data_IF_291136951239
#
_entry.id   IF_291136951239
#
_cell.length_a   1.000
_cell.length_b   1.000
_cell.length_c   1.000
_cell.angle_alpha   90.00
_cell.angle_beta   90.00
_cell.angle_gamma   90.00
#
_symmetry.space_group_name_H-M   'P 1'
#
loop_
_entity.id
_entity.type
_entity.pdbx_description
1 polymer ?
#
# COMPACT_ATOMS: atom_id res chain seq x y z
N UNK A 1 49.25 -3.99 19.38
CA UNK A 1 48.00 -3.15 18.66
C UNK A 1 46.86 -2.68 19.69
N UNK A 2 46.08 -1.28 19.09
CA UNK A 2 45.49 0.10 20.04
C UNK A 2 43.92 -0.86 19.69
N UNK A 3 43.21 -0.82 20.91
CA UNK A 3 41.84 -1.16 20.39
C UNK A 3 40.95 -0.50 19.54
N UNK A 4 41.69 0.87 19.52
CA UNK A 4 40.97 1.64 18.29
C UNK A 4 41.32 1.11 16.74
N UNK A 5 42.66 0.56 16.53
CA UNK A 5 43.47 -0.04 15.56
C UNK A 5 42.48 -1.06 15.22
N UNK A 6 42.05 -2.08 16.27
CA UNK A 6 41.21 -3.48 15.86
C UNK A 6 39.98 -3.32 15.25
N UNK A 7 39.30 -1.86 15.95
CA UNK A 7 37.80 -1.68 16.14
C UNK A 7 37.91 -0.96 14.66
N UNK A 8 39.23 -0.36 14.15
CA UNK A 8 39.03 0.19 12.79
C UNK A 8 39.22 -0.99 11.51
N UNK A 9 39.96 -2.18 12.14
CA UNK A 9 40.07 -3.15 10.94
C UNK A 9 38.86 -3.69 10.97
N UNK A 10 37.93 -3.89 12.12
CA UNK A 10 36.75 -4.86 11.69
C UNK A 10 35.68 -4.61 11.15
N UNK A 11 36.00 -3.20 11.31
CA UNK A 11 34.71 -2.15 10.89
C UNK A 11 34.74 -1.46 9.54
N UNK A 12 35.72 -2.30 8.96
CA UNK A 12 36.51 -1.29 7.86
C UNK A 12 36.35 0.19 7.67
N UNK A 13 36.90 0.73 8.68
CA UNK A 13 36.79 2.25 9.45
C UNK A 13 38.47 2.33 9.14
N UNK A 14 38.73 3.94 8.88
CA UNK A 14 39.89 4.72 9.22
C UNK A 14 41.40 4.16 8.49
N UNK A 15 42.59 5.18 8.60
CA UNK A 15 43.62 4.03 7.60
C UNK A 15 44.24 3.11 8.38
N UNK A 16 43.85 2.05 7.86
CA UNK A 16 44.74 0.85 8.58
C UNK A 16 45.32 0.11 7.32
N UNK A 17 46.91 -0.24 7.37
CA UNK A 17 46.96 -0.81 6.74
C UNK A 17 46.64 -2.31 6.43
N UNK A 18 46.31 -2.51 5.02
CA UNK A 18 45.61 -3.86 4.35
C UNK A 18 45.80 -4.97 5.31
N UNK A 19 47.50 -5.31 5.19
CA UNK A 19 48.25 -6.53 6.12
C UNK A 19 47.49 -6.99 7.53
N UNK A 20 47.66 -5.37 7.95
CA UNK A 20 47.18 -5.79 9.80
C UNK A 20 45.85 -5.62 9.51
N UNK A 21 44.94 -5.28 8.88
CA UNK A 21 43.53 -5.11 8.35
C UNK A 21 43.35 -6.91 8.45
N UNK A 22 43.58 -7.51 7.63
CA UNK A 22 43.26 -8.80 7.09
C UNK A 22 44.42 -10.06 8.22
N UNK A 23 45.50 -9.83 9.16
CA UNK A 23 45.53 -10.06 10.18
C UNK A 23 44.22 -10.43 11.55
N UNK A 24 43.78 -9.06 11.80
CA UNK A 24 43.13 -8.82 12.52
C UNK A 24 41.31 -9.43 12.45
N UNK A 25 41.24 -9.38 10.99
CA UNK A 25 39.90 -10.18 10.59
C UNK A 25 40.08 -11.56 10.95
N UNK A 26 41.34 -12.20 10.17
CA UNK A 26 41.95 -13.52 10.64
C UNK A 26 41.48 -13.98 12.11
N UNK A 27 42.54 -13.22 12.83
CA UNK A 27 42.48 -13.57 14.08
C UNK A 27 41.18 -13.79 14.60
N UNK A 28 40.34 -12.91 14.99
CA UNK A 28 38.73 -12.40 14.70
C UNK A 28 37.91 -13.58 14.81
N UNK A 29 38.01 -14.19 13.58
CA UNK A 29 37.49 -15.66 12.73
C UNK A 29 38.09 -16.53 13.80
N UNK A 30 39.40 -17.04 14.12
CA UNK A 30 40.21 -17.99 15.10
C UNK A 30 39.59 -18.16 16.08
N UNK A 31 39.38 -16.91 16.84
CA UNK A 31 38.73 -16.86 18.06
C UNK A 31 37.14 -17.27 17.92
N UNK A 32 36.49 -17.19 16.83
CA UNK A 32 34.81 -17.38 17.00
C UNK A 32 34.38 -15.27 17.14
N UNK A 33 35.36 -14.87 17.72
CA UNK A 33 34.76 -13.00 18.04
C UNK A 33 33.61 -12.97 16.71
N UNK A 34 32.38 -12.52 17.11
CA UNK A 34 31.27 -11.86 16.62
C UNK A 34 31.28 -10.33 16.97
N UNK A 35 31.74 -9.12 16.09
CA UNK A 35 31.22 -7.58 16.86
C UNK A 35 29.86 -7.31 17.44
N UNK A 36 30.08 -7.09 18.53
CA UNK A 36 28.64 -6.81 19.48
C UNK A 36 27.60 -5.37 18.44
N UNK A 37 27.14 -6.46 17.99
CA UNK A 37 26.01 -5.24 16.80
C UNK A 37 25.06 -4.33 17.66
N UNK A 38 24.97 -4.69 19.39
CA UNK A 38 24.43 -3.50 20.03
C UNK A 38 25.11 -2.32 20.60
N UNK A 39 26.52 -2.34 20.24
CA UNK A 39 27.37 -1.80 20.71
C UNK A 39 27.92 -0.65 19.46
N UNK A 40 27.77 -1.53 18.11
CA UNK A 40 27.96 -0.48 16.86
C UNK A 40 26.85 0.08 16.46
N UNK A 41 25.76 -0.03 17.02
CA UNK A 41 24.52 0.42 17.06
C UNK A 41 24.66 1.99 17.64
N UNK A 42 24.86 1.31 19.05
CA UNK A 42 24.99 2.90 20.02
C UNK A 42 25.75 3.81 19.45
N UNK A 43 26.63 3.66 18.49
CA UNK A 43 27.67 4.30 17.76
C UNK A 43 27.98 5.10 16.74
N UNK A 44 26.79 4.23 15.94
CA UNK A 44 26.17 4.84 15.11
C UNK A 44 25.29 5.67 14.67
N UNK A 45 24.32 5.24 16.10
CA UNK A 45 22.97 6.03 16.38
C UNK A 45 21.98 4.98 15.08
N UNK A 46 22.54 4.19 14.18
CA UNK A 46 21.38 3.68 13.26
C UNK A 46 21.04 2.27 13.79
N UNK A 47 19.62 2.22 13.63
CA UNK A 47 19.20 0.67 13.75
C UNK A 47 19.02 -0.25 13.01
N UNK A 48 19.35 -0.45 11.84
CA UNK A 48 19.64 -0.48 10.57
C UNK A 48 17.88 -1.30 10.49
N UNK A 49 16.94 -0.96 10.58
CA UNK A 49 15.64 -1.14 10.61
C UNK A 49 14.58 0.29 9.76
N UNK A 50 13.95 -0.78 9.10
CA UNK A 50 12.78 0.32 8.63
C UNK A 50 11.39 -0.28 9.00
N UNK A 51 10.30 0.51 9.16
CA UNK A 51 8.88 0.34 9.51
C UNK A 51 8.20 0.04 8.33
N UNK A 52 7.26 -1.26 7.55
CA UNK A 52 6.00 -0.70 7.03
C UNK A 52 5.01 -0.62 8.04
N UNK A 53 3.96 0.00 7.61
CA UNK A 53 2.87 1.05 8.68
C UNK A 53 1.54 1.02 7.70
N UNK A 54 0.73 1.02 8.14
CA UNK A 54 -0.71 1.11 7.32
C UNK A 54 -1.83 2.04 8.89
N UNK A 55 -2.31 2.88 8.16
CA UNK A 55 -3.49 3.39 9.47
C UNK A 55 -5.13 2.46 8.44
N UNK A 56 -4.92 1.70 7.42
CA UNK A 56 -5.84 1.11 7.19
C UNK A 56 -6.40 0.02 8.16
N UNK A 57 -7.63 0.45 8.40
CA UNK A 57 -8.36 -1.16 9.43
C UNK A 57 -8.02 -2.67 8.78
N UNK A 58 -7.86 -3.48 9.60
CA UNK A 58 -7.54 -4.42 9.12
C UNK A 58 -8.40 -5.59 8.39
N UNK A 59 -9.49 -4.88 8.24
CA UNK A 59 -10.94 -5.47 7.59
C UNK A 59 -10.94 -5.03 5.67
N UNK A 60 -10.16 -4.01 5.66
CA UNK A 60 -10.00 -3.80 4.11
C UNK A 60 -8.24 -3.95 3.70
N UNK A 61 -7.24 -3.88 4.94
CA UNK A 61 -5.96 -4.03 4.50
C UNK A 61 -5.09 -5.76 4.74
N UNK A 62 -6.21 -6.52 5.29
CA UNK A 62 -5.54 -7.53 5.06
C UNK A 62 -6.34 -8.85 5.11
N UNK A 63 -8.07 -8.38 5.98
CA UNK A 63 -9.22 -9.86 5.64
C UNK A 63 -8.85 -10.47 6.00
N UNK A 64 -10.08 -11.56 6.34
CA UNK A 64 -9.86 -12.72 7.37
C UNK A 64 -9.00 -13.75 6.74
N UNK A 65 -8.30 -13.80 5.25
CA UNK A 65 -6.78 -14.47 4.72
C UNK A 65 -5.92 -14.18 5.31
N UNK A 66 -5.45 -12.86 5.92
CA UNK A 66 -4.15 -12.20 6.35
C UNK A 66 -3.42 -11.90 4.26
N UNK A 67 -3.66 -11.82 3.71
CA UNK A 67 -3.39 -12.15 2.62
C UNK A 67 -3.53 -11.15 1.76
N UNK A 68 -4.15 -9.50 1.89
CA UNK A 68 -4.11 -8.28 1.28
C UNK A 68 -3.48 -7.57 0.76
N UNK A 69 -3.36 -6.44 0.28
CA UNK A 69 -2.38 -5.45 -0.07
C UNK A 69 -1.41 -5.24 0.77
N UNK A 70 -1.62 -4.62 2.40
CA UNK A 70 -0.07 -4.53 2.85
C UNK A 70 1.02 -6.18 3.09
N UNK A 71 0.34 -7.25 2.88
CA UNK A 71 1.04 -8.70 2.99
C UNK A 71 2.34 -8.91 1.86
N UNK A 72 1.13 -8.40 0.47
CA UNK A 72 2.02 -8.42 -0.45
C UNK A 72 3.01 -7.68 -0.60
N UNK A 73 2.58 -5.98 -0.25
CA UNK A 73 4.08 -5.60 -0.12
C UNK A 73 4.96 -5.43 0.64
N UNK A 74 4.80 -6.04 1.53
CA UNK A 74 5.38 -6.37 3.14
C UNK A 74 6.70 -7.35 2.92
N UNK A 75 6.19 -8.53 2.17
CA UNK A 75 7.33 -9.38 1.52
C UNK A 75 7.84 -9.07 0.86
N UNK A 76 7.66 -7.99 -0.62
CA UNK A 76 8.43 -7.58 -1.30
C UNK A 76 9.25 -6.74 -0.66
N UNK A 77 8.83 -5.71 0.29
CA UNK A 77 9.52 -4.94 1.13
C UNK A 77 10.91 -4.78 1.57
N UNK A 78 10.67 -6.09 2.34
CA UNK A 78 10.81 -6.78 3.15
C UNK A 78 12.77 -7.34 2.17
N UNK A 79 12.33 -8.17 1.30
CA UNK A 79 13.67 -8.74 0.26
C UNK A 79 14.15 -7.14 -0.15
N UNK A 80 13.33 -5.95 -0.46
CA UNK A 80 14.23 -5.11 -1.00
C UNK A 80 15.60 -4.35 0.26
N UNK A 81 14.65 -4.27 1.28
CA UNK A 81 15.21 -3.90 2.61
C UNK A 81 17.02 -4.32 3.03
N UNK A 82 16.43 -5.86 2.82
CA UNK A 82 17.14 -6.87 3.16
C UNK A 82 18.87 -6.92 2.29
N UNK A 83 18.47 -6.46 1.05
CA UNK A 83 19.29 -6.44 -0.11
C UNK A 83 20.68 -5.10 0.26
N UNK A 84 20.29 -4.45 1.40
CA UNK A 84 20.43 -3.10 1.38
C UNK A 84 21.16 -3.12 2.73
N UNK A 85 21.01 -4.19 3.68
CA UNK A 85 21.60 -4.03 4.86
C UNK A 85 20.31 -3.98 5.89
N UNK A 86 19.38 -3.99 5.74
CA UNK A 86 17.94 -3.03 6.50
C UNK A 86 17.11 -4.18 6.98
N UNK A 87 16.56 -4.54 8.20
CA UNK A 87 15.70 -4.77 8.83
C UNK A 87 14.12 -4.45 8.11
N UNK A 88 13.00 -5.11 8.29
CA UNK A 88 11.86 -4.69 8.04
C UNK A 88 10.69 -5.09 9.17
N UNK A 89 10.23 -4.57 9.80
CA UNK A 89 9.54 -4.21 11.13
C UNK A 89 8.19 -4.22 10.35
N UNK A 90 7.05 -5.11 10.40
CA UNK A 90 5.70 -4.98 9.99
C UNK A 90 5.46 -4.96 11.14
N UNK A 91 4.45 -3.53 10.98
CA UNK A 91 3.53 -3.02 12.11
C UNK A 91 2.01 -3.29 11.30
N UNK A 92 1.02 -3.96 11.79
CA UNK A 92 -0.53 -4.39 11.49
C UNK A 92 -1.20 -3.13 12.23
N UNK A 93 -1.95 -3.16 11.23
CA UNK A 93 -3.13 -1.93 11.99
C UNK A 93 -3.68 -2.19 13.24
N UNK A 94 -3.12 -1.79 14.23
CA UNK A 94 -3.38 -2.19 15.46
C UNK A 94 -4.40 -1.15 16.17
N UNK A 95 -4.94 -1.04 17.48
CA UNK A 95 -5.87 0.16 18.17
C UNK A 95 -4.68 1.38 18.46
N UNK A 96 -3.30 0.27 19.11
CA UNK A 96 -2.32 0.73 19.96
C UNK A 96 -1.22 1.01 18.97
N UNK A 97 -1.68 1.08 17.80
CA UNK A 97 -0.37 1.22 16.65
C UNK A 97 0.97 2.10 16.88
N UNK A 98 -0.04 3.44 17.28
CA UNK A 98 1.08 4.67 18.26
C UNK A 98 1.60 4.44 19.10
N UNK A 99 1.59 3.98 20.37
CA UNK A 99 2.42 3.26 21.60
C UNK A 99 3.21 2.83 21.25
N UNK A 100 2.81 1.85 19.88
CA UNK A 100 3.97 0.92 19.53
C UNK A 100 5.11 1.54 18.87
N UNK A 101 4.94 2.47 17.67
CA UNK A 101 5.67 3.01 17.05
C UNK A 101 6.21 3.88 18.15
N UNK A 102 5.94 4.54 18.85
CA UNK A 102 6.37 5.54 19.97
C UNK A 102 7.63 5.03 20.17
N UNK A 103 7.72 3.60 20.89
CA UNK A 103 8.94 2.90 21.64
C UNK A 103 9.66 2.22 20.22
N UNK A 104 9.75 2.22 19.14
CA UNK A 104 10.05 1.41 18.18
C UNK A 104 11.61 1.64 17.66
N UNK A 105 12.57 1.37 17.66
CA UNK A 105 13.73 2.20 17.23
C UNK A 105 14.09 2.08 15.59
N UNK A 106 13.69 2.43 14.59
CA UNK A 106 13.63 2.54 13.50
C UNK A 106 14.59 3.58 12.66
N UNK A 107 15.19 3.58 11.54
CA UNK A 107 15.74 4.73 10.71
C UNK A 107 14.81 5.19 10.07
N UNK A 108 14.12 4.75 9.43
CA UNK A 108 12.88 4.95 8.32
C UNK A 108 11.59 4.23 8.32
N UNK A 109 10.46 4.42 7.42
CA UNK A 109 9.37 4.27 7.27
C UNK A 109 8.65 4.35 6.57
N UNK A 110 8.02 3.39 5.56
CA UNK A 110 7.41 3.07 4.89
C UNK A 110 5.47 3.14 5.05
N UNK A 111 4.56 4.26 4.47
CA UNK A 111 3.59 4.11 5.37
C UNK A 111 2.41 3.79 3.81
N UNK A 112 1.23 3.02 3.84
CA UNK A 112 0.77 2.54 2.63
C UNK A 112 -0.91 3.79 2.72
N UNK A 113 -0.71 3.98 1.42
CA UNK A 113 -1.87 4.96 1.30
C UNK A 113 -2.92 5.67 2.72
N UNK A 114 -1.67 6.61 3.22
CA UNK A 114 -1.16 7.16 4.47
C UNK A 114 -3.25 8.16 3.99
N UNK A 115 -3.98 8.55 5.33
CA UNK A 115 -4.85 9.53 5.45
C UNK A 115 -4.25 11.22 5.11
N UNK A 116 -4.98 11.66 4.80
CA UNK A 116 -4.72 13.45 4.87
C UNK A 116 -4.02 13.86 6.37
N UNK A 117 -4.84 13.69 7.26
CA UNK A 117 -4.10 13.76 8.72
C UNK A 117 -3.87 12.60 9.47
N UNK A 118 -3.03 11.97 8.33
CA UNK A 118 -2.21 10.47 9.47
C UNK A 118 -1.88 10.73 10.48
N UNK A 119 -2.34 9.86 11.95
CA UNK A 119 -1.50 10.02 12.90
C UNK A 119 -0.22 9.80 13.04
N UNK A 120 0.07 8.49 12.17
CA UNK A 120 1.11 7.78 12.21
C UNK A 120 2.30 8.54 11.54
N UNK A 121 1.89 9.19 10.52
CA UNK A 121 2.72 9.94 9.96
C UNK A 121 3.64 11.31 10.79
N UNK A 122 2.15 12.37 10.80
CA UNK A 122 2.65 13.28 12.41
C UNK A 122 3.26 12.30 13.79
N UNK A 123 3.46 11.55 13.86
CA UNK A 123 4.31 10.89 15.46
C UNK A 123 5.51 10.84 14.75
N UNK A 124 5.61 9.82 13.13
CA UNK A 124 7.27 9.59 13.48
C UNK A 124 7.83 10.88 12.93
N UNK A 125 7.08 11.82 12.21
CA UNK A 125 7.99 13.24 11.67
C UNK A 125 8.26 13.97 13.15
N UNK A 126 7.30 13.66 14.30
CA UNK A 126 7.89 14.32 15.10
C UNK A 126 9.05 13.95 15.55
N UNK A 127 9.27 12.34 15.56
CA UNK A 127 10.22 11.58 15.66
C UNK A 127 11.79 11.76 14.90
N UNK A 128 11.64 12.28 13.82
CA UNK A 128 12.63 12.95 12.80
C UNK A 128 13.06 11.43 12.44
N UNK A 129 11.61 10.49 11.86
CA UNK A 129 12.11 9.17 11.10
C UNK A 129 12.04 9.84 9.27
N UNK A 130 12.48 9.25 9.27
CA UNK A 130 12.81 9.20 7.67
C UNK A 130 11.05 8.32 6.86
N UNK A 131 10.53 9.26 5.97
CA UNK A 131 9.52 8.53 5.86
C UNK A 131 9.03 9.00 4.55
N UNK A 132 8.73 7.85 3.92
CA UNK A 132 7.82 7.80 2.49
C UNK A 132 6.48 6.77 1.99
N UNK A 133 5.68 7.41 1.21
CA UNK A 133 4.79 6.83 1.05
C UNK A 133 4.22 5.76 0.08
N UNK A 134 3.87 4.74 -0.18
CA UNK A 134 2.88 4.11 -1.62
C UNK A 134 1.58 5.21 -0.99
N UNK A 135 1.50 5.63 -2.00
CA UNK A 135 -0.06 6.60 -2.35
C UNK A 135 0.68 7.86 -1.89
N UNK A 136 -0.14 9.21 -2.30
CA UNK A 136 -0.23 10.20 -2.05
C UNK A 136 -0.82 10.34 -0.75
N UNK A 137 -0.17 11.27 0.43
CA UNK A 137 -0.47 12.36 1.21
C UNK A 137 -1.56 12.70 0.68
N UNK A 138 -3.01 13.43 0.65
CA UNK A 138 -3.95 14.59 0.83
C UNK A 138 -3.11 16.00 1.87
N UNK A 139 -3.64 17.13 0.95
CA UNK A 139 -3.93 18.07 1.74
C UNK A 139 -2.70 18.69 2.61
N UNK A 140 -1.75 17.79 2.80
CA UNK A 140 -0.85 18.73 3.45
C UNK A 140 0.03 19.53 2.91
N UNK A 141 0.66 20.76 3.34
CA UNK A 141 1.88 21.83 2.41
C UNK A 141 3.62 20.58 2.98
N UNK A 142 3.56 19.93 3.61
CA UNK A 142 4.55 19.52 4.40
C UNK A 142 4.55 17.67 3.61
N UNK A 143 3.65 17.20 2.61
CA UNK A 143 3.81 16.24 1.93
C UNK A 143 5.23 14.99 2.28
N UNK A 144 5.37 13.81 2.64
CA UNK A 144 6.20 12.89 2.68
C UNK A 144 6.20 12.48 1.06
N UNK A 145 7.75 12.42 0.80
CA UNK A 145 8.02 11.61 -0.38
C UNK A 145 7.08 10.70 -0.71
N UNK A 146 7.06 10.38 -1.89
CA UNK A 146 5.91 9.07 -2.50
C UNK A 146 5.86 8.23 -3.40
N UNK A 147 5.30 7.28 -3.45
CA UNK A 147 5.58 6.46 -4.80
C UNK A 147 4.16 7.00 -5.60
N UNK A 148 3.85 7.64 -6.57
CA UNK A 148 2.73 7.68 -6.97
C UNK A 148 1.53 6.65 -7.96
N UNK A 149 0.52 6.09 -7.59
CA UNK A 149 -0.35 4.77 -7.98
C UNK A 149 -0.92 4.86 -8.93
N UNK A 150 -1.19 6.02 -9.39
CA UNK A 150 -1.93 6.59 -10.59
C UNK A 150 -3.17 6.55 -10.31
N UNK A 151 -3.86 7.07 -9.06
CA UNK A 151 -5.34 6.15 -8.87
C UNK A 151 -6.14 7.05 -9.69
N UNK A 152 -5.77 8.40 -10.61
CA UNK A 152 -6.99 8.89 -11.60
C UNK A 152 -6.88 7.77 -12.85
N UNK A 153 -5.72 7.63 -13.56
CA UNK A 153 -5.47 6.77 -14.45
C UNK A 153 -6.09 5.36 -14.02
N UNK A 154 -6.16 4.94 -13.05
CA UNK A 154 -6.98 3.41 -12.59
C UNK A 154 -8.09 3.91 -12.37
N UNK A 155 -8.60 4.39 -11.99
CA UNK A 155 -10.35 4.83 -11.79
C UNK A 155 -10.58 5.01 -13.52
N UNK A 156 -9.80 5.33 -14.57
CA UNK A 156 -10.68 5.46 -15.56
C UNK A 156 -10.27 4.44 -16.60
N UNK A 157 -9.25 3.43 -16.00
CA UNK A 157 -9.04 2.02 -16.71
C UNK A 157 -10.55 1.21 -16.06
N UNK A 158 -11.02 1.47 -14.69
CA UNK A 158 -12.44 0.38 -14.81
C UNK A 158 -13.65 1.20 -15.04
N UNK A 159 -14.02 2.84 -14.83
CA UNK A 159 -14.98 3.45 -15.94
C UNK A 159 -15.35 3.49 -17.61
N UNK A 160 -13.89 3.46 -17.92
CA UNK A 160 -13.99 3.09 -18.71
C UNK A 160 -13.59 1.56 -19.43
N UNK A 161 -13.64 0.40 -19.38
CA UNK A 161 -13.34 -0.57 -19.09
C UNK A 161 -15.33 -1.41 -19.19
N UNK A 162 -16.37 -0.83 -17.94
CA UNK A 162 -17.28 -0.58 -17.94
C UNK A 162 -18.48 -0.16 -18.92
N UNK A 163 -18.09 1.31 -18.90
CA UNK A 163 -18.48 1.78 -20.35
C UNK A 163 -18.63 1.05 -21.55
N UNK A 164 -17.28 0.83 -22.16
CA UNK A 164 -16.93 -0.68 -23.29
C UNK A 164 -18.19 -1.56 -23.21
N UNK A 165 -17.93 -2.55 -22.12
CA UNK A 165 -18.64 -3.38 -22.15
C UNK A 165 -20.35 -2.78 -21.60
N UNK A 166 -20.73 -1.98 -22.53
CA UNK A 166 -22.02 -1.68 -22.35
C UNK A 166 -22.64 -0.83 -21.41
N UNK A 167 -21.84 -1.14 -20.23
CA UNK A 167 -22.88 -0.36 -19.26
C UNK A 167 -23.03 1.25 -18.70
N UNK A 168 -24.00 2.06 -18.34
CA UNK A 168 -24.51 3.24 -18.87
C UNK A 168 -24.92 4.08 -16.98
N UNK A 169 -25.10 2.87 -16.38
CA UNK A 169 -25.48 3.31 -15.20
C UNK A 169 -24.86 2.69 -14.01
N UNK A 170 -23.48 3.17 -13.93
CA UNK A 170 -22.08 2.71 -13.40
C UNK A 170 -22.54 3.27 -11.92
N UNK A 171 -22.52 2.69 -10.95
CA UNK A 171 -22.08 3.33 -9.56
C UNK A 171 -20.82 3.33 -8.81
N UNK A 172 -20.64 3.99 -8.18
CA UNK A 172 -19.10 4.13 -7.41
C UNK A 172 -19.45 3.91 -6.03
N UNK A 173 -18.95 3.20 -4.95
CA UNK A 173 -19.03 2.54 -4.18
C UNK A 173 -17.77 2.45 -3.56
N UNK A 174 -17.17 3.07 -2.61
CA UNK A 174 -15.76 3.27 -1.71
C UNK A 174 -15.84 3.98 -0.69
N UNK A 175 -14.94 3.88 0.49
CA UNK A 175 -14.45 4.26 1.83
C UNK A 175 -14.94 5.98 1.83
N UNK A 176 -15.08 6.58 2.96
CA UNK A 176 -15.56 7.54 3.66
C UNK A 176 -14.00 8.06 4.68
N UNK A 177 -12.91 7.39 4.04
CA UNK A 177 -11.27 7.62 4.50
C UNK A 177 -10.96 8.57 4.29
N UNK A 178 -10.50 9.89 4.46
CA UNK A 178 -9.75 10.82 4.27
C UNK A 178 -8.43 10.63 3.33
N UNK A 179 -8.19 9.66 2.47
CA UNK A 179 -7.07 9.31 1.50
C UNK A 179 -7.11 9.83 0.00
N UNK A 180 -6.04 10.01 -0.77
CA UNK A 180 -6.06 11.07 -1.66
C UNK A 180 -6.32 10.34 -3.07
N UNK A 181 -6.46 8.66 -3.05
CA UNK A 181 -6.77 7.68 -3.89
C UNK A 181 -8.26 7.93 -4.01
N UNK A 182 -8.62 7.83 -2.95
CA UNK A 182 -10.13 7.67 -3.18
C UNK A 182 -10.97 9.02 -3.43
N UNK A 183 -10.10 10.26 -3.11
CA UNK A 183 -10.73 11.45 -3.37
C UNK A 183 -10.41 11.34 -4.98
N UNK A 184 -9.58 11.19 -5.19
CA UNK A 184 -9.18 11.09 -6.75
C UNK A 184 -9.92 10.26 -7.77
N UNK A 185 -9.97 9.05 -7.03
CA UNK A 185 -11.35 7.98 -7.88
C UNK A 185 -12.91 8.63 -8.38
N UNK A 186 -13.31 9.47 -6.58
CA UNK A 186 -14.67 10.36 -6.98
C UNK A 186 -14.82 11.54 -8.02
N UNK A 187 -13.11 11.94 -7.90
CA UNK A 187 -13.45 12.93 -8.91
C UNK A 187 -13.24 12.84 -10.19
N UNK A 188 -12.51 11.66 -10.70
CA UNK A 188 -12.25 10.78 -12.28
C UNK A 188 -13.58 10.18 -12.30
N UNK A 189 -14.47 9.83 -11.59
CA UNK A 189 -15.93 9.45 -11.51
C UNK A 189 -16.89 10.20 -11.89
N UNK A 190 -16.88 11.32 -11.03
CA UNK A 190 -17.67 12.80 -11.31
C UNK A 190 -17.34 12.90 -12.80
N UNK A 191 -16.37 13.62 -12.90
CA UNK A 191 -15.65 13.79 -14.35
C UNK A 191 -16.63 13.05 -15.57
N UNK A 192 -16.49 11.68 -15.50
CA UNK A 192 -16.62 10.40 -16.26
C UNK A 192 -18.48 10.46 -16.48
N UNK A 193 -19.26 10.85 -15.06
CA UNK A 193 -20.18 11.01 -15.44
C UNK A 193 -20.91 12.12 -16.02
N UNK A 194 -19.96 13.26 -16.04
CA UNK A 194 -20.84 14.65 -16.52
C UNK A 194 -20.06 14.64 -18.05
N UNK A 195 -18.88 13.76 -18.41
CA UNK A 195 -18.73 13.28 -19.51
C UNK A 195 -19.99 12.66 -20.48
N UNK A 196 -20.25 11.36 -19.92
CA UNK A 196 -21.03 10.80 -20.79
C UNK A 196 -22.44 10.93 -20.37
N UNK A 197 -22.89 12.29 -19.45
CA UNK A 197 -24.28 12.66 -19.25
C UNK A 197 -24.77 11.41 -18.15
N UNK A 198 -23.95 10.48 -17.85
CA UNK A 198 -24.65 9.60 -16.40
C UNK A 198 -24.99 10.02 -15.68
N UNK A 199 -26.05 9.63 -14.67
CA UNK A 199 -26.55 10.11 -13.56
C UNK A 199 -25.36 9.64 -12.26
N UNK A 200 -25.07 10.64 -11.63
CA UNK A 200 -24.01 10.41 -10.11
C UNK A 200 -24.86 9.63 -9.38
N UNK A 201 -24.30 8.06 -9.15
CA UNK A 201 -24.46 6.94 -8.22
C UNK A 201 -23.48 7.02 -7.35
N UNK A 202 -23.33 7.16 -6.06
CA UNK A 202 -22.28 7.33 -5.18
C UNK A 202 -22.88 6.72 -3.95
N UNK A 203 -22.12 6.43 -2.81
CA UNK A 203 -22.43 5.65 -1.79
C UNK A 203 -20.73 5.36 -1.10
N UNK A 204 -20.93 5.44 0.32
CA UNK A 204 -19.58 5.50 0.93
C UNK A 204 -19.77 4.46 2.15
N UNK A 205 -18.21 3.96 2.13
CA UNK A 205 -18.51 3.03 3.77
C UNK A 205 -17.37 3.49 4.36
N UNK A 206 -17.61 3.15 5.35
CA UNK A 206 -16.37 3.12 6.78
C UNK A 206 -15.74 1.96 6.43
N UNK A 207 -14.33 2.02 6.47
CA UNK A 207 -13.73 1.13 5.97
C UNK A 207 -13.64 -0.18 7.35
N UNK A 208 -13.46 0.19 8.30
CA UNK A 208 -13.72 -0.83 9.53
C UNK A 208 -14.62 -1.89 9.35
N UNK A 209 -16.26 -1.74 8.65
CA UNK A 209 -16.85 -2.28 8.05
C UNK A 209 -16.80 -3.92 7.25
N UNK A 210 -15.46 -3.23 6.50
CA UNK A 210 -15.06 -4.52 5.34
C UNK A 210 -15.96 -4.63 4.67
N UNK A 211 -16.10 -6.33 4.19
CA UNK A 211 -17.20 -6.62 3.15
C UNK A 211 -18.42 -6.21 3.66
N UNK A 212 -18.69 -6.90 5.21
CA UNK A 212 -20.20 -6.66 5.46
C UNK A 212 -21.04 -4.69 4.91
N UNK A 213 -20.15 -3.92 5.41
CA UNK A 213 -20.17 -2.99 5.17
C UNK A 213 -19.98 -2.38 3.22
N UNK A 214 -19.49 -3.24 2.78
CA UNK A 214 -19.48 -3.22 1.30
C UNK A 214 -20.93 -3.62 0.92
N UNK A 215 -21.10 -5.08 1.14
CA UNK A 215 -22.83 -5.56 1.21
C UNK A 215 -23.89 -4.56 1.90
N UNK A 216 -23.55 -4.06 2.63
CA UNK A 216 -24.84 -2.92 3.05
C UNK A 216 -24.79 -1.86 2.68
N UNK A 217 -23.82 -1.10 2.03
CA UNK A 217 -24.05 -0.34 0.67
C UNK A 217 -24.56 -0.39 -0.47
N UNK A 218 -24.07 -1.50 -1.35
CA UNK A 218 -24.54 -2.01 -2.33
C UNK A 218 -25.93 -2.13 -2.10
N UNK A 219 -26.33 -3.43 -1.44
CA UNK A 219 -27.97 -3.70 -1.23
C UNK A 219 -28.38 -2.25 -0.85
N UNK A 220 -28.64 -1.34 -0.12
CA UNK A 220 -29.08 0.25 -0.10
C UNK A 220 -29.03 0.71 -1.71
N UNK A 221 -28.23 0.69 -1.96
CA UNK A 221 -27.41 1.35 -3.47
C UNK A 221 -28.23 0.69 -4.55
N UNK A 222 -28.61 -0.67 -4.64
CA UNK A 222 -29.57 -1.32 -5.43
C UNK A 222 -31.27 -1.15 -5.22
N UNK A 223 -31.56 -0.43 -4.06
CA UNK A 223 -32.65 -0.08 -3.30
C UNK A 223 -32.92 1.50 -3.58
N UNK A 224 -31.95 1.80 -4.20
CA UNK A 224 -32.34 3.45 -3.99
C UNK A 224 -32.24 3.41 -5.77
N UNK A 225 -31.48 2.69 -6.12
CA UNK A 225 -31.21 2.94 -7.72
C UNK A 225 -31.00 1.35 -8.53
N UNK A 226 -32.44 0.34 -8.38
CA UNK A 226 -32.37 -0.66 -9.21
C UNK A 226 -32.65 -1.17 -10.54
N UNK A 227 -32.41 0.61 -11.46
CA UNK A 227 -31.53 0.01 -12.79
C UNK A 227 -29.93 0.27 -12.95
N UNK A 228 -29.20 0.48 -11.57
CA UNK A 228 -28.01 0.29 -11.90
C UNK A 228 -27.56 -1.12 -12.21
N UNK A 229 -26.92 -0.55 -13.51
CA UNK A 229 -26.32 -1.83 -14.13
C UNK A 229 -24.24 -2.28 -14.13
N UNK A 230 -23.76 -1.53 -13.28
CA UNK A 230 -22.12 -1.67 -13.26
C UNK A 230 -22.06 -1.22 -11.90
N UNK A 231 -20.83 -1.43 -10.98
CA UNK A 231 -20.08 -1.49 -9.82
C UNK A 231 -18.84 -0.80 -9.99
N UNK A 232 -18.44 0.10 -9.91
CA UNK A 232 -17.53 0.30 -9.73
C UNK A 232 -16.85 0.41 -8.12
N UNK A 233 -15.97 -0.48 -7.55
CA UNK A 233 -15.82 -0.82 -6.24
C UNK A 233 -14.31 -0.67 -6.05
N UNK A 234 -13.75 0.33 -5.94
CA UNK A 234 -12.21 0.32 -5.88
C UNK A 234 -11.72 -0.02 -4.44
N UNK A 235 -12.02 -0.30 -3.60
CA UNK A 235 -11.62 -1.18 -2.23
C UNK A 235 -12.06 -2.36 -2.44
N UNK A 236 -11.18 -3.89 -2.44
CA UNK A 236 -11.54 -4.83 -2.57
C UNK A 236 -12.61 -5.81 -1.65
N UNK A 237 -12.35 -5.40 -0.83
CA UNK A 237 -13.39 -5.61 0.71
C UNK A 237 -14.42 -5.77 -0.28
N UNK A 238 -14.99 -4.52 0.02
CA UNK A 238 -16.05 -3.67 -0.41
C UNK A 238 -16.91 -4.75 -1.82
N UNK A 239 -15.81 -4.69 -2.76
CA UNK A 239 -16.01 -5.22 -3.76
C UNK A 239 -16.82 -6.94 -3.61
N UNK A 240 -16.20 -7.65 -2.77
CA UNK A 240 -16.43 -8.87 -2.25
C UNK A 240 -18.13 -8.69 -1.52
N UNK A 241 -18.27 -8.01 -0.76
CA UNK A 241 -19.47 -7.65 -0.13
C UNK A 241 -20.30 -7.28 -1.19
N UNK A 242 -19.95 -6.46 -2.58
CA UNK A 242 -21.02 -5.82 -3.18
C UNK A 242 -21.66 -6.82 -4.20
N UNK A 243 -20.66 -7.80 -4.36
CA UNK A 243 -20.86 -9.10 -5.09
C UNK A 243 -21.90 -9.89 -4.37
N UNK A 244 -21.92 -10.18 -3.12
CA UNK A 244 -22.72 -10.82 -2.06
C UNK A 244 -24.06 -10.06 -2.19
N UNK A 245 -24.05 -9.03 -2.43
CA UNK A 245 -25.27 -7.90 -2.22
C UNK A 245 -25.84 -8.04 -3.29
N UNK A 246 -25.26 -8.28 -4.64
CA UNK A 246 -25.69 -8.58 -6.22
C UNK A 246 -26.81 -9.88 -6.15
N UNK A 247 -25.95 -11.14 -5.67
CA UNK A 247 -26.22 -12.25 -6.11
C UNK A 247 -27.23 -12.42 -4.73
N UNK A 248 -27.46 -12.01 -3.66
CA UNK A 248 -28.38 -11.97 -2.57
C UNK A 248 -29.69 -11.05 -3.47
N UNK A 249 -29.77 -10.25 -4.36
CA UNK A 249 -31.18 -9.38 -4.95
C UNK A 249 -31.30 -10.27 -5.73
N UNK A 250 -30.70 -11.28 -5.98
CA UNK A 250 -31.30 -12.39 -7.40
C UNK A 250 -30.65 -11.81 -8.51
N UNK A 251 -29.39 -10.97 -8.50
CA UNK A 251 -28.99 -10.11 -9.79
C UNK A 251 -27.70 -11.25 -9.94
N UNK A 252 -27.71 -11.56 -11.61
CA UNK A 252 -26.83 -11.86 -11.83
C UNK A 252 -25.32 -11.24 -12.64
N UNK A 253 -24.17 -11.55 -12.01
CA UNK A 253 -23.03 -11.21 -12.54
C UNK A 253 -22.24 -11.53 -13.25
N UNK A 254 -21.80 -11.26 -14.47
CA UNK A 254 -22.01 -10.04 -15.22
C UNK A 254 -22.92 -9.33 -15.44
N UNK A 255 -23.86 -10.25 -15.79
CA UNK A 255 -25.30 -9.91 -16.60
C UNK A 255 -26.13 -9.14 -16.58
N UNK A 256 -26.90 -9.12 -15.27
CA UNK A 256 -27.63 -8.31 -14.90
C UNK A 256 -26.80 -7.15 -14.43
N UNK A 257 -25.70 -6.95 -13.54
CA UNK A 257 -24.75 -5.91 -12.89
C UNK A 257 -23.15 -6.28 -13.14
N UNK A 258 -22.53 -5.92 -13.81
CA UNK A 258 -20.86 -5.81 -13.94
C UNK A 258 -20.23 -5.32 -12.37
N UNK A 259 -19.30 -5.77 -11.66
CA UNK A 259 -18.70 -5.43 -10.68
C UNK A 259 -16.92 -5.60 -11.36
N UNK A 260 -16.32 -4.53 -10.81
CA UNK A 260 -14.92 -4.13 -10.89
C UNK A 260 -14.43 -3.16 -9.88
N UNK A 261 -13.39 -3.68 -9.34
CA UNK A 261 -12.39 -3.09 -8.22
C UNK A 261 -10.85 -2.94 -8.83
N UNK A 262 -10.39 -1.77 -7.98
CA UNK A 262 -9.12 -0.93 -7.86
C UNK A 262 -7.48 -2.40 -7.67
N UNK A 263 -7.87 -2.96 -6.96
CA UNK A 263 -6.26 -3.59 -6.65
C UNK A 263 -6.75 -5.86 -6.95
N UNK A 264 -6.04 -6.19 -7.79
CA UNK A 264 -6.02 -7.29 -8.20
C UNK A 264 -5.07 -8.47 -7.00
N UNK A 265 -5.91 -8.36 -6.05
CA UNK A 265 -5.42 -9.20 -4.83
C UNK A 265 -6.18 -10.90 -4.84
N UNK A 266 -6.20 -11.16 -4.40
CA UNK A 266 -6.27 -12.63 -3.55
C UNK A 266 -8.15 -12.32 -3.81
N UNK A 267 -8.51 -11.69 -2.80
CA UNK A 267 -9.93 -11.69 -2.98
C UNK A 267 -10.65 -11.28 -4.38
N UNK A 268 -10.45 -10.20 -5.12
CA UNK A 268 -10.37 -10.58 -6.37
C UNK A 268 -10.40 -11.76 -7.44
N UNK A 269 -9.51 -12.29 -7.12
CA UNK A 269 -8.51 -13.46 -8.09
C UNK A 269 -9.62 -14.39 -7.31
N UNK A 270 -10.08 -14.41 -6.64
CA UNK A 270 -10.79 -15.99 -5.84
C UNK A 270 -11.91 -15.86 -5.51
N UNK A 271 -12.90 -14.55 -5.98
CA UNK A 271 -14.33 -14.56 -5.42
C UNK A 271 -15.09 -15.45 -7.16
N UNK A 272 -16.57 -15.83 -6.51
CA UNK A 272 -17.04 -16.16 -7.77
C UNK A 272 -18.61 -15.31 -7.92
N UNK A 273 -18.30 -15.06 -9.38
CA UNK A 273 -17.48 -14.91 -10.99
C UNK A 273 -16.19 -13.81 -9.90
N UNK A 274 -14.99 -14.32 -10.16
CA UNK A 274 -13.64 -13.44 -10.11
C UNK A 274 -13.93 -12.26 -10.70
N UNK A 275 -13.31 -11.41 -9.64
CA UNK A 275 -13.79 -9.77 -10.25
C UNK A 275 -12.66 -9.54 -11.23
N UNK A 276 -12.72 -8.67 -12.23
CA UNK A 276 -12.13 -7.75 -13.03
C UNK A 276 -11.60 -6.47 -11.79
N UNK A 277 -9.94 -6.57 -12.18
CA UNK A 277 -9.48 -5.82 -11.21
C UNK A 277 -7.99 -4.91 -12.29
N UNK A 278 -7.30 -3.95 -11.42
CA UNK A 278 -6.20 -3.95 -11.46
C UNK A 278 -5.00 -3.95 -11.28
N UNK A 279 -3.83 -4.49 -11.81
CA UNK A 279 -2.60 -4.82 -11.59
C UNK A 279 -1.66 -3.78 -11.84
N UNK A 280 -1.70 -3.14 -10.30
CA UNK A 280 -0.91 -2.36 -9.35
C UNK A 280 0.51 -2.25 -9.78
N UNK A 281 1.26 -3.39 -9.71
CA UNK A 281 2.63 -4.08 -10.35
C UNK A 281 3.21 -3.49 -8.87
N UNK A 282 2.85 -4.26 -7.41
CA UNK A 282 3.04 -4.07 -6.58
C UNK A 282 4.14 -4.08 -6.04
N UNK A 283 4.55 -5.42 -6.84
CA UNK A 283 6.35 -5.72 -6.90
C UNK A 283 7.28 -4.41 -6.83
N UNK A 284 7.24 -4.01 -8.10
CA UNK A 284 7.72 -2.85 -8.36
C UNK A 284 7.57 -1.54 -7.62
N UNK A 285 6.40 -1.04 -7.07
CA UNK A 285 5.93 -0.20 -6.22
C UNK A 285 6.63 -0.19 -4.87
N UNK A 286 6.61 -1.35 -4.64
CA UNK A 286 7.44 -1.75 -3.19
C UNK A 286 8.87 -1.53 -3.34
N UNK A 287 9.22 -2.03 -3.96
CA UNK A 287 11.16 -1.49 -4.61
C UNK A 287 11.13 -0.14 -4.66
N UNK A 288 10.46 0.34 -5.71
CA UNK A 288 10.76 1.75 -5.82
C UNK A 288 10.54 2.61 -4.18
N UNK A 289 9.30 1.97 -3.43
CA UNK A 289 9.49 3.01 -2.13
C UNK A 289 10.78 2.57 -1.25
N UNK A 290 10.98 1.45 -0.94
CA UNK A 290 12.13 1.23 -0.24
C UNK A 290 13.38 2.17 -0.93
N UNK A 291 13.94 1.98 -2.36
CA UNK A 291 14.75 2.71 -2.83
C UNK A 291 14.69 4.17 -2.82
N UNK A 292 13.46 4.59 -3.12
CA UNK A 292 13.07 6.12 -2.48
C UNK A 292 13.27 6.60 -0.61
N UNK A 293 13.50 5.70 -0.24
CA UNK A 293 13.57 5.63 1.59
C UNK A 293 14.91 5.75 1.81
N UNK A 294 15.74 4.67 0.86
CA UNK A 294 16.86 4.59 0.90
C UNK A 294 17.79 5.35 0.82
N UNK A 295 17.26 6.38 -0.42
CA UNK A 295 18.06 7.61 -0.87
C UNK A 295 17.79 8.86 0.21
N UNK A 296 16.83 8.88 0.85
CA UNK A 296 16.51 9.92 1.95
C UNK A 296 17.06 9.49 2.98
N UNK A 297 17.67 8.55 3.60
CA UNK A 297 17.89 7.72 5.04
C UNK A 297 20.00 8.06 4.45
N UNK A 298 20.26 7.95 2.88
CA UNK A 298 21.76 8.04 2.96
C UNK A 298 21.52 9.75 2.82
N UNK A 299 21.02 10.46 3.03
CA UNK A 299 21.16 12.02 3.04
C UNK A 299 20.59 12.47 1.70
N UNK A 300 20.43 11.71 0.59
CA UNK A 300 20.17 12.18 -0.43
C UNK A 300 18.06 12.66 -0.81
N UNK A 301 17.60 14.12 -0.49
CA UNK A 301 16.30 14.35 -0.35
C UNK A 301 15.55 15.07 -1.04
N UNK A 302 16.15 15.00 -2.82
CA UNK A 302 15.94 15.41 -4.09
C UNK A 302 14.70 15.59 -4.75
N UNK A 303 14.94 13.43 -4.65
CA UNK A 303 13.57 13.01 -5.06
C UNK A 303 12.53 12.80 -3.87
N UNK A 304 11.47 13.75 -4.48
CA UNK A 304 10.49 13.58 -3.55
C UNK A 304 9.09 12.99 -4.11
N UNK A 305 9.16 12.12 -5.16
CA UNK A 305 8.07 11.45 -5.46
C UNK A 305 8.63 10.43 -6.85
N UNK A 306 8.07 9.27 -6.75
CA UNK A 306 8.54 8.41 -8.03
C UNK A 306 7.14 8.01 -8.74
N UNK A 307 7.20 7.65 -10.15
CA UNK A 307 5.57 7.49 -10.92
C UNK A 307 5.99 6.06 -10.62
N UNK A 308 4.58 5.38 -10.07
CA UNK A 308 4.42 3.65 -10.28
C UNK A 308 4.65 3.13 -11.10
N UNK A 309 4.84 2.12 -11.55
CA UNK A 309 4.27 1.32 -12.73
C UNK A 309 2.58 1.59 -13.77
N UNK A 310 2.66 1.27 -15.03
CA UNK A 310 1.71 1.97 -15.76
C UNK A 310 0.30 1.02 -15.14
N UNK A 311 -0.75 1.51 -14.41
CA UNK A 311 -1.83 0.04 -14.67
C UNK A 311 -2.30 -0.63 -15.65
N UNK A 312 -2.44 -1.73 -14.94
CA UNK A 312 -3.23 -2.90 -16.22
C UNK A 312 -4.53 -3.58 -15.71
N UNK A 313 -5.29 -3.29 -16.81
CA UNK A 313 -6.85 -3.78 -16.29
C UNK A 313 -6.40 -5.09 -16.61
N UNK A 314 -7.06 -5.89 -15.63
CA UNK A 314 -7.11 -7.23 -15.82
C UNK A 314 -8.74 -7.75 -15.64
N UNK A 315 -9.07 -7.99 -17.17
CA UNK A 315 -10.78 -8.31 -16.91
C UNK A 315 -10.86 -9.45 -16.60
N UNK A 316 -12.30 -10.26 -16.49
CA UNK A 316 -12.66 -11.61 -15.34
C UNK A 316 -14.01 -11.62 -15.67
N UNK A 317 -14.45 -13.05 -15.49
CA UNK A 317 -15.95 -13.69 -15.39
C UNK A 317 -16.84 -12.37 -14.82
N UNK A 318 -16.52 -11.43 -13.94
CA UNK A 318 -17.34 -10.01 -13.30
C UNK A 318 -17.69 -9.17 -14.24
N UNK A 319 -17.11 -8.66 -15.35
CA UNK A 319 -17.06 -8.12 -16.29
C UNK A 319 -17.57 -8.94 -17.67
N UNK A 320 -16.97 -10.06 -17.99
CA UNK A 320 -17.34 -10.88 -19.51
C UNK A 320 -18.36 -11.57 -19.47
N UNK A 321 -19.07 -11.06 -20.73
CA UNK A 321 -20.01 -11.79 -21.01
C UNK A 321 -19.73 -13.17 -21.67
N UNK A 322 -20.82 -14.33 -21.40
CA UNK A 322 -19.79 -15.15 -22.56
C UNK A 322 -20.62 -15.04 -23.68
N UNK A 323 -20.34 -15.34 -24.81
CA UNK A 323 -20.78 -14.95 -26.02
C UNK A 323 -21.66 -16.01 -26.33
#
# INVERSE_FOLDING_TARGET
MSLTTVSHALNDRGVVDPLTRAKVKQIAADMGYRPNVRAQRLRSGAANSIALVSSMPFAVSGGVSRLGFMMEVAGIAAEAAMRRGLALVFVPPLENAQAFLEGLDIDGAILLEPMTDDPNVRLLQERGVALVSIGRQGGSVDSIPFIDLQSTATAHLLLNHLWEQGRRRIALVQSSAARDSYASHKKAYENFAAAHAMPVRYMQVEESLGEAGGFDACARLLTQYPDTDALCVPVDAFAVGALAAVQQAGLRVPQDVMIATRYDGLRARTAEPALTAVDLHLEQVATLAVELLFEHLSGDKSRLSALGPKPELRARASTQLDD
#
